data_IF_148890475447
#
_entry.id   IF_148890475447
#
_cell.length_a   1.000
_cell.length_b   1.000
_cell.length_c   1.000
_cell.angle_alpha   90.00
_cell.angle_beta   90.00
_cell.angle_gamma   90.00
#
_symmetry.space_group_name_H-M   'P 1'
#
loop_
_entity.id
_entity.type
_entity.pdbx_description
1 polymer ?
#
# COMPACT_ATOMS: atom_id res chain seq x y z
N UNK A 1 14.48 26.67 18.68
CA UNK A 1 14.21 25.78 17.60
C UNK A 1 12.78 25.60 17.32
N UNK A 2 11.96 25.73 16.00
CA UNK A 2 10.56 26.54 15.98
C UNK A 2 10.41 24.56 16.20
N UNK A 3 9.74 23.82 16.21
CA UNK A 3 9.18 22.18 15.80
C UNK A 3 8.51 22.45 15.10
N UNK A 4 8.38 21.65 13.90
CA UNK A 4 8.33 21.12 12.98
C UNK A 4 6.84 20.84 12.84
N UNK A 5 5.57 21.63 13.05
CA UNK A 5 4.03 21.20 13.00
C UNK A 5 3.75 19.85 11.82
N UNK A 6 3.42 18.70 12.84
CA UNK A 6 3.29 17.59 11.92
C UNK A 6 1.72 17.69 10.84
N UNK A 7 2.22 18.11 9.43
CA UNK A 7 1.18 18.33 8.67
C UNK A 7 -0.01 17.63 7.76
N UNK A 8 0.16 16.54 8.44
CA UNK A 8 -0.54 15.33 8.14
C UNK A 8 -0.30 14.09 9.01
N UNK A 9 -2.05 13.97 9.46
CA UNK A 9 -1.85 12.59 9.84
C UNK A 9 -3.19 11.88 9.20
N UNK A 10 -2.60 10.40 8.61
CA UNK A 10 -3.65 10.00 7.78
C UNK A 10 -4.37 8.73 8.61
N UNK A 11 -5.54 9.61 9.21
CA UNK A 11 -6.06 8.26 9.84
C UNK A 11 -6.96 7.15 8.81
N UNK A 12 -6.28 6.33 9.46
CA UNK A 12 -6.22 5.48 8.11
C UNK A 12 -8.18 4.48 8.45
N UNK A 13 -9.35 5.06 7.97
CA UNK A 13 -10.32 5.11 8.31
C UNK A 13 -10.48 3.91 8.14
N UNK A 14 -10.64 2.71 7.67
CA UNK A 14 -10.93 1.26 7.52
C UNK A 14 -10.22 0.85 8.70
N UNK A 15 -9.26 0.88 9.37
CA UNK A 15 -8.78 0.65 10.19
C UNK A 15 -9.53 0.48 11.55
N UNK A 16 -10.31 1.89 11.56
CA UNK A 16 -11.71 2.31 12.92
C UNK A 16 -12.70 1.80 12.86
N UNK A 17 -13.52 1.53 11.06
CA UNK A 17 -14.52 0.93 11.12
C UNK A 17 -13.95 -0.61 11.09
N UNK A 18 -13.40 -1.31 11.17
CA UNK A 18 -12.98 -2.30 11.58
C UNK A 18 -12.87 -2.80 12.82
N UNK A 19 -12.73 -2.32 14.08
CA UNK A 19 -12.57 -2.35 15.23
C UNK A 19 -13.93 -2.72 15.73
N UNK A 20 -14.38 -3.86 16.08
CA UNK A 20 -15.44 -4.10 16.58
C UNK A 20 -16.26 -3.24 17.87
N UNK A 21 -14.90 -2.79 19.00
CA UNK A 21 -15.28 -2.05 20.08
C UNK A 21 -16.12 -0.69 19.46
N UNK A 22 -15.70 -0.44 18.74
CA UNK A 22 -15.58 1.08 17.95
C UNK A 22 -17.04 1.02 17.52
N UNK A 23 -17.48 -0.10 16.49
CA UNK A 23 -18.40 -0.72 16.20
C UNK A 23 -20.28 -0.67 17.32
N UNK A 24 -19.51 -1.00 18.56
CA UNK A 24 -20.37 -1.19 19.51
C UNK A 24 -20.48 0.08 20.29
N UNK A 25 -19.93 1.24 20.21
CA UNK A 25 -19.84 2.52 20.80
C UNK A 25 -21.10 3.00 20.51
N UNK A 26 -21.34 4.00 21.68
CA UNK A 26 -22.78 5.12 21.21
C UNK A 26 -22.04 5.92 20.35
N UNK A 27 -22.90 7.18 19.88
CA UNK A 27 -22.58 8.27 19.10
C UNK A 27 -21.51 9.12 19.74
N UNK A 28 -22.26 9.38 21.59
CA UNK A 28 -21.44 10.53 22.19
C UNK A 28 -20.12 9.47 22.93
N UNK A 29 -19.82 7.96 22.73
CA UNK A 29 -19.07 7.42 23.44
C UNK A 29 -17.60 7.36 22.06
N UNK A 30 -18.19 7.64 20.25
CA UNK A 30 -17.50 7.74 19.50
C UNK A 30 -16.36 9.25 19.72
N UNK A 31 -17.79 10.43 19.60
CA UNK A 31 -17.49 11.50 19.93
C UNK A 31 -16.05 12.09 20.81
N UNK A 32 -16.36 11.36 21.61
CA UNK A 32 -14.93 11.53 23.00
C UNK A 32 -13.95 10.52 22.27
N UNK A 33 -14.31 9.38 22.29
CA UNK A 33 -13.23 8.55 21.14
C UNK A 33 -12.24 10.00 20.45
N UNK A 34 -12.88 9.70 19.00
CA UNK A 34 -12.59 10.50 18.30
C UNK A 34 -11.63 11.73 18.59
N UNK A 35 -12.49 12.53 19.64
CA UNK A 35 -11.54 13.60 19.82
C UNK A 35 -10.59 13.29 20.96
N UNK A 36 -10.26 12.45 21.35
CA UNK A 36 -9.17 12.28 22.28
C UNK A 36 -7.99 11.63 21.21
N UNK A 37 -8.35 11.09 20.74
CA UNK A 37 -7.33 10.66 19.46
C UNK A 37 -6.76 11.91 18.78
N UNK A 38 -7.98 12.83 17.99
CA UNK A 38 -7.59 14.58 17.82
C UNK A 38 -6.20 14.98 18.53
N UNK A 39 -6.67 15.08 19.52
CA UNK A 39 -6.02 15.57 20.42
C UNK A 39 -4.39 14.92 20.72
N UNK A 40 -4.37 13.46 20.73
CA UNK A 40 -3.20 12.62 20.99
C UNK A 40 -2.45 12.84 19.48
N UNK A 41 -2.87 12.93 18.25
CA UNK A 41 -2.13 13.67 17.65
C UNK A 41 -1.42 15.00 17.56
N UNK A 42 -1.83 15.65 17.90
CA UNK A 42 -1.61 17.59 17.88
C UNK A 42 -0.37 17.39 19.38
N UNK A 43 -0.67 16.35 20.04
CA UNK A 43 0.12 16.26 21.39
C UNK A 43 1.53 15.32 21.50
N UNK A 44 2.09 14.83 20.30
CA UNK A 44 2.75 13.68 19.73
C UNK A 44 2.43 12.47 20.97
N UNK A 45 0.85 12.37 20.69
CA UNK A 45 0.96 10.85 21.09
C UNK A 45 0.64 11.03 22.75
N UNK A 46 0.53 12.10 23.21
CA UNK A 46 0.47 11.71 24.90
C UNK A 46 -0.44 13.17 25.33
N UNK A 47 -1.19 12.79 26.24
CA UNK A 47 -1.92 13.59 27.03
C UNK A 47 -2.25 13.42 28.44
N UNK A 48 -2.28 14.66 29.32
CA UNK A 48 -2.53 14.29 31.10
C UNK A 48 -3.60 14.12 30.67
N UNK A 49 -4.24 13.30 32.22
CA UNK A 49 -5.20 12.04 32.74
C UNK A 49 -5.48 13.22 33.53
N UNK A 50 -6.73 14.16 33.33
CA UNK A 50 -7.46 14.79 34.16
C UNK A 50 -8.49 14.71 33.50
N UNK A 51 -9.50 14.90 34.56
CA UNK A 51 -11.16 14.16 33.99
C UNK A 51 -12.10 15.31 34.08
N UNK A 52 -11.59 16.47 34.80
CA UNK A 52 -12.38 17.83 34.50
C UNK A 52 -11.72 18.36 33.16
N UNK A 53 -10.87 18.28 32.55
CA UNK A 53 -10.08 18.74 31.41
C UNK A 53 -10.71 18.39 30.40
N UNK A 54 -10.81 16.57 30.76
CA UNK A 54 -11.15 16.20 29.26
C UNK A 54 -12.44 16.26 29.00
N UNK A 55 -13.31 16.22 30.24
CA UNK A 55 -15.35 17.01 30.18
C UNK A 55 -15.17 17.62 29.37
N UNK A 56 -14.43 19.06 29.35
CA UNK A 56 -14.04 20.55 29.20
C UNK A 56 -13.83 19.97 28.11
N UNK A 57 -12.49 19.55 27.27
CA UNK A 57 -12.47 18.92 26.02
C UNK A 57 -13.40 18.28 25.13
N UNK A 58 -13.99 17.21 25.71
CA UNK A 58 -14.97 16.64 24.63
C UNK A 58 -16.45 17.14 24.93
N UNK A 59 -16.80 18.30 25.47
CA UNK A 59 -17.87 18.92 25.44
C UNK A 59 -19.17 18.31 25.89
N UNK A 60 -19.00 16.72 26.77
CA UNK A 60 -19.62 16.16 27.55
C UNK A 60 -20.03 16.27 28.91
N UNK A 61 -21.12 15.76 29.17
CA UNK A 61 -21.81 16.19 30.19
C UNK A 61 -22.01 14.80 31.27
N UNK A 62 -22.43 13.78 30.43
CA UNK A 62 -21.85 12.07 31.47
C UNK A 62 -20.75 11.81 31.08
N UNK A 63 -19.55 12.62 31.04
CA UNK A 63 -18.24 12.07 30.88
C UNK A 63 -17.41 11.05 31.44
N UNK A 64 -17.95 10.59 32.38
CA UNK A 64 -17.46 9.73 33.91
C UNK A 64 -17.94 8.24 33.14
N UNK A 65 -19.56 8.29 32.78
CA UNK A 65 -20.28 6.91 31.89
C UNK A 65 -19.43 6.82 30.99
N UNK A 66 -19.21 7.49 30.15
CA UNK A 66 -18.93 7.25 28.50
C UNK A 66 -17.41 6.87 28.52
N UNK A 67 -16.35 7.40 29.85
CA UNK A 67 -14.91 7.49 29.87
C UNK A 67 -14.63 5.98 30.61
N UNK A 68 -15.69 5.42 31.10
CA UNK A 68 -16.02 4.05 31.91
C UNK A 68 -15.70 3.07 30.43
N UNK A 69 -16.26 2.89 29.64
CA UNK A 69 -16.16 2.50 28.33
C UNK A 69 -14.86 2.51 27.47
N UNK A 70 -14.81 4.21 26.67
CA UNK A 70 -13.64 4.42 26.39
C UNK A 70 -12.43 3.86 26.85
N UNK A 71 -11.86 4.05 27.85
CA UNK A 71 -10.37 3.33 28.64
C UNK A 71 -10.07 2.47 28.28
N UNK A 72 -10.74 1.34 27.74
CA UNK A 72 -10.45 0.29 27.40
C UNK A 72 -9.06 0.13 26.59
N UNK A 73 -9.74 1.25 25.58
CA UNK A 73 -8.83 1.88 24.33
C UNK A 73 -7.53 2.28 24.82
N UNK A 74 -7.52 3.16 25.73
CA UNK A 74 -6.68 3.63 26.27
C UNK A 74 -5.36 3.36 26.77
N UNK A 75 -4.20 3.99 27.09
CA UNK A 75 -3.12 2.85 28.26
C UNK A 75 -2.73 4.07 29.08
N UNK A 76 -3.37 4.31 30.50
CA UNK A 76 -2.60 5.63 31.43
C UNK A 76 -1.17 4.89 32.29
N UNK A 77 -0.50 5.72 31.82
CA UNK A 77 0.64 5.86 32.97
C UNK A 77 1.16 7.03 33.15
N UNK A 78 2.07 6.91 34.13
CA UNK A 78 2.10 8.08 35.12
C UNK A 78 1.70 9.24 34.94
N UNK A 79 0.13 9.29 34.88
CA UNK A 79 -1.08 10.51 34.84
C UNK A 79 -1.14 11.04 33.26
N UNK A 80 -0.64 10.28 32.34
CA UNK A 80 -1.01 10.47 30.95
C UNK A 80 -1.68 9.17 30.42
N UNK A 81 -2.49 9.86 29.11
CA UNK A 81 -3.20 8.99 28.34
C UNK A 81 -2.41 8.57 27.52
N UNK A 82 -2.10 7.09 26.70
CA UNK A 82 -1.53 6.87 25.39
C UNK A 82 -2.58 6.07 24.54
N UNK A 83 -2.47 5.92 23.07
CA UNK A 83 -3.38 5.26 22.59
C UNK A 83 -2.29 4.43 21.57
N UNK A 84 -2.29 3.31 21.72
CA UNK A 84 -1.34 2.15 21.12
C UNK A 84 -0.97 2.49 19.56
N UNK A 85 -2.15 2.36 18.82
CA UNK A 85 -2.25 2.90 17.27
C UNK A 85 -1.52 4.35 17.24
N UNK A 86 -1.85 4.98 17.88
CA UNK A 86 -1.74 6.52 17.43
C UNK A 86 0.07 6.81 17.91
N UNK A 87 -0.02 5.93 18.48
CA UNK A 87 2.24 6.06 18.85
C UNK A 87 2.86 5.26 17.72
N UNK A 88 2.07 4.14 17.49
CA UNK A 88 2.91 3.22 16.40
C UNK A 88 2.83 4.47 15.01
N UNK A 89 1.82 5.21 14.88
CA UNK A 89 1.76 6.17 13.40
C UNK A 89 2.33 7.21 13.65
N UNK A 90 3.04 7.59 14.74
CA UNK A 90 3.85 8.27 14.72
C UNK A 90 4.98 7.85 15.21
N UNK A 91 5.76 7.44 15.53
CA UNK A 91 6.68 6.62 15.22
C UNK A 91 7.24 5.90 14.26
N UNK A 92 6.09 5.56 12.79
CA UNK A 92 6.27 5.48 11.39
C UNK A 92 6.18 6.73 10.96
N UNK A 93 5.69 7.88 11.02
CA UNK A 93 5.70 8.86 10.67
C UNK A 93 7.11 9.76 11.18
N UNK A 94 7.93 9.32 11.85
CA UNK A 94 9.18 10.28 12.42
C UNK A 94 10.54 9.31 11.57
N UNK A 95 9.84 7.97 11.49
CA UNK A 95 11.45 6.99 10.94
C UNK A 95 10.77 7.38 9.32
N UNK A 96 9.92 8.13 8.74
CA UNK A 96 9.61 8.41 7.08
C UNK A 96 10.39 9.74 6.97
N UNK A 97 9.99 10.78 8.09
CA UNK A 97 10.32 12.04 7.81
C UNK A 97 12.28 12.11 7.86
N UNK A 98 12.82 10.97 8.95
CA UNK A 98 14.18 11.15 8.79
C UNK A 98 14.59 10.01 7.47
N UNK A 99 14.66 9.37 6.93
CA UNK A 99 15.10 8.94 5.64
C UNK A 99 14.58 9.71 4.79
N UNK A 100 13.43 10.63 4.42
CA UNK A 100 13.02 11.92 3.59
C UNK A 100 14.00 12.83 3.61
N UNK A 101 14.65 13.03 5.46
CA UNK A 101 15.75 14.36 5.21
C UNK A 101 16.88 13.70 5.16
N UNK A 102 17.35 12.56 5.41
CA UNK A 102 18.62 12.08 5.11
C UNK A 102 18.68 11.83 3.40
N UNK A 103 17.67 11.63 2.63
CA UNK A 103 17.89 11.68 1.11
C UNK A 103 17.90 12.81 0.38
N UNK A 104 17.29 13.58 0.67
CA UNK A 104 17.25 15.05 0.65
C UNK A 104 18.76 15.85 1.15
N UNK A 105 19.48 15.45 2.21
CA UNK A 105 20.70 15.87 2.44
C UNK A 105 22.03 14.99 1.45
N UNK A 106 21.39 13.86 1.13
CA UNK A 106 22.52 12.92 -0.06
C UNK A 106 22.50 13.44 -1.07
N UNK A 107 21.38 13.73 -1.40
CA UNK A 107 20.38 14.64 -3.01
C UNK A 107 21.53 16.02 -3.26
N UNK A 108 21.06 16.82 -2.07
CA UNK A 108 21.86 18.13 -1.81
C UNK A 108 23.19 17.93 -1.86
N UNK A 109 23.96 17.40 -1.38
CA UNK A 109 25.68 16.92 -1.33
C UNK A 109 25.84 16.40 -2.44
N UNK A 110 25.65 15.58 -3.23
CA UNK A 110 25.49 15.11 -4.85
C UNK A 110 25.59 16.06 -5.58
N UNK A 111 24.08 17.25 -5.51
CA UNK A 111 24.51 18.46 -6.41
C UNK A 111 25.71 19.17 -6.51
N UNK A 112 25.83 19.55 -4.81
CA UNK A 112 26.93 20.50 -4.99
C UNK A 112 28.91 19.99 -4.72
N UNK A 113 28.82 18.69 -4.09
CA UNK A 113 30.42 18.12 -4.36
C UNK A 113 30.83 17.80 -5.61
N UNK A 114 30.11 17.57 -6.39
CA UNK A 114 30.80 17.37 -7.97
C UNK A 114 30.48 18.84 -8.61
N UNK A 115 31.29 19.63 -8.54
CA UNK A 115 31.13 20.91 -9.33
C UNK A 115 30.10 20.30 -10.77
N UNK A 116 29.27 20.59 -10.45
CA UNK A 116 28.41 20.50 -11.68
C UNK A 116 28.89 21.01 -13.10
N UNK A 117 29.74 20.48 -14.04
CA UNK A 117 30.10 21.31 -14.85
C UNK A 117 28.94 21.98 -15.73
N UNK A 118 29.39 23.19 -15.75
CA UNK A 118 28.50 24.30 -16.31
C UNK A 118 27.91 24.12 -17.39
N UNK A 119 27.31 22.43 -18.02
CA UNK A 119 26.39 22.29 -19.34
C UNK A 119 25.04 22.38 -19.01
N UNK A 120 24.79 23.40 -18.08
CA UNK A 120 23.18 23.43 -17.94
C UNK A 120 23.06 24.68 -19.73
N UNK A 121 22.37 23.83 -20.52
CA UNK A 121 22.37 24.03 -22.16
C UNK A 121 22.00 25.72 -21.64
N UNK A 122 22.63 26.75 -22.10
CA UNK A 122 22.49 28.58 -21.58
C UNK A 122 21.46 28.77 -22.56
N UNK A 123 20.41 27.72 -23.17
CA UNK A 123 19.82 28.21 -24.12
C UNK A 123 18.48 28.12 -23.39
N UNK A 124 17.60 27.90 -22.04
CA UNK A 124 16.58 27.75 -21.81
C UNK A 124 15.78 29.33 -22.37
N UNK A 125 15.65 29.29 -23.02
CA UNK A 125 14.51 30.58 -23.50
C UNK A 125 13.41 31.41 -22.40
N UNK A 126 14.54 32.25 -22.15
CA UNK A 126 13.84 33.42 -21.21
C UNK A 126 12.17 33.36 -21.44
N UNK A 127 11.73 32.86 -20.47
CA UNK A 127 10.22 33.14 -20.71
C UNK A 127 10.39 34.66 -20.14
N UNK A 128 10.19 35.49 -20.93
CA UNK A 128 9.74 36.67 -20.97
C UNK A 128 8.22 36.81 -20.30
N UNK A 129 8.29 37.74 -18.99
CA UNK A 129 7.16 38.32 -18.48
C UNK A 129 5.96 38.31 -19.64
N UNK A 130 5.17 38.18 -20.04
CA UNK A 130 4.01 38.76 -20.62
C UNK A 130 2.86 37.47 -19.89
N UNK A 131 1.94 38.03 -18.78
CA UNK A 131 0.77 37.69 -18.43
C UNK A 131 0.00 39.07 -18.21
N UNK A 132 -0.22 39.31 -19.21
CA UNK A 132 -1.11 40.42 -19.22
C UNK A 132 -2.28 40.06 -18.67
N UNK A 133 -3.01 40.90 -17.89
CA UNK A 133 -4.23 40.33 -17.25
C UNK A 133 -5.43 40.61 -17.90
N UNK A 134 -5.63 39.70 -19.20
CA UNK A 134 -6.96 39.77 -19.67
C UNK A 134 -7.87 39.12 -19.31
N UNK A 135 -8.33 39.72 -18.12
CA UNK A 135 -9.79 39.34 -17.37
C UNK A 135 -11.16 39.83 -18.41
N UNK A 136 -10.95 38.57 -19.45
CA UNK A 136 -12.05 38.56 -20.21
C UNK A 136 -13.08 38.10 -19.14
N UNK A 137 -14.54 39.24 -19.67
CA UNK A 137 -15.54 38.42 -18.88
C UNK A 137 -16.48 37.30 -19.47
N UNK A 138 -17.21 36.12 -18.43
CA UNK A 138 -17.46 35.54 -18.25
C UNK A 138 -19.32 35.70 -19.45
N UNK A 139 -19.07 35.20 -20.40
CA UNK A 139 -20.21 35.32 -21.24
C UNK A 139 -20.50 33.44 -21.38
N UNK A 140 -21.18 33.19 -20.57
CA UNK A 140 -22.28 31.93 -20.86
C UNK A 140 -22.41 31.75 -22.40
N UNK A 141 -22.45 30.81 -23.35
CA UNK A 141 -22.86 30.42 -24.13
C UNK A 141 -22.82 29.06 -24.42
N UNK A 142 -23.99 28.22 -24.42
CA UNK A 142 -24.61 27.30 -24.85
C UNK A 142 -24.04 26.23 -26.05
N UNK A 143 -24.11 25.18 -25.98
CA UNK A 143 -24.64 24.37 -27.34
C UNK A 143 -23.80 23.84 -28.43
N UNK A 144 -23.54 22.61 -29.11
CA UNK A 144 -23.65 22.18 -30.07
C UNK A 144 -22.77 20.92 -30.61
N UNK A 145 -23.13 19.98 -30.40
CA UNK A 145 -22.22 18.72 -30.95
C UNK A 145 -21.83 18.80 -32.36
N UNK A 146 -21.03 17.50 -32.85
CA UNK A 146 -20.46 16.89 -34.13
C UNK A 146 -19.31 17.28 -34.64
N UNK A 147 -18.36 16.97 -35.28
CA UNK A 147 -17.86 15.83 -35.68
C UNK A 147 -16.66 14.96 -35.83
N UNK A 148 -16.37 13.69 -35.84
CA UNK A 148 -15.07 13.21 -36.17
C UNK A 148 -14.28 13.40 -37.39
N UNK A 149 -12.81 13.43 -37.49
CA UNK A 149 -11.79 13.68 -38.30
C UNK A 149 -10.68 12.39 -37.90
N UNK A 150 -10.95 11.42 -39.07
CA UNK A 150 -10.16 10.66 -39.24
C UNK A 150 -8.25 11.07 -39.38
N UNK A 151 -7.77 10.26 -39.77
CA UNK A 151 -6.07 10.05 -40.46
C UNK A 151 -5.13 10.74 -39.34
N UNK A 152 -3.81 10.24 -39.25
CA UNK A 152 -3.01 9.51 -40.75
C UNK A 152 -1.75 8.67 -39.91
N UNK A 153 -1.33 7.28 -40.61
CA UNK A 153 -0.13 6.47 -40.59
C UNK A 153 1.12 7.39 -40.54
N UNK A 154 2.10 6.70 -39.88
CA UNK A 154 3.90 7.08 -40.02
C UNK A 154 4.54 6.17 -39.07
N UNK A 155 5.16 5.23 -39.56
CA UNK A 155 6.30 4.99 -40.52
C UNK A 155 7.72 5.63 -39.23
N UNK A 156 8.44 5.24 -38.67
CA UNK A 156 9.19 4.22 -39.07
C UNK A 156 10.37 4.64 -37.74
N UNK A 157 11.45 4.20 -37.94
CA UNK A 157 11.88 2.33 -37.29
C UNK A 157 12.71 2.29 -36.19
N UNK A 158 13.35 0.84 -35.90
CA UNK A 158 14.08 0.79 -34.94
C UNK A 158 15.45 1.00 -34.81
N UNK A 159 16.43 0.84 -33.34
CA UNK A 159 17.40 0.49 -33.45
C UNK A 159 17.72 1.97 -32.26
N UNK A 160 17.76 1.45 -30.75
CA UNK A 160 18.88 1.50 -29.90
C UNK A 160 19.07 0.66 -28.98
N UNK A 161 20.18 0.00 -29.27
CA UNK A 161 21.43 -0.66 -28.22
C UNK A 161 22.03 0.43 -27.30
N UNK A 162 21.74 -0.08 -25.95
CA UNK A 162 22.59 0.77 -25.17
C UNK A 162 22.73 0.24 -24.00
N UNK A 163 23.90 -0.82 -24.14
CA UNK A 163 25.13 -1.62 -23.25
C UNK A 163 24.92 -1.64 -21.67
N UNK A 164 24.72 -2.71 -21.42
CA UNK A 164 25.38 -3.20 -19.80
C UNK A 164 26.25 -2.18 -18.98
N UNK A 165 26.60 -1.64 -17.89
CA UNK A 165 27.58 -0.72 -17.33
C UNK A 165 26.93 -1.61 -16.49
N UNK A 166 28.34 -2.31 -15.81
CA UNK A 166 28.89 -3.23 -15.18
C UNK A 166 29.59 -1.89 -14.01
N UNK A 167 28.79 -1.80 -12.43
CA UNK A 167 29.27 -1.20 -11.42
C UNK A 167 29.97 -2.13 -10.59
N UNK A 168 30.82 -2.72 -10.51
CA UNK A 168 31.98 -3.04 -9.70
C UNK A 168 31.72 -2.39 -8.04
N UNK A 169 31.47 -3.82 -7.46
CA UNK A 169 31.46 -3.43 -5.99
C UNK A 169 32.66 -3.08 -5.64
N UNK A 170 33.40 -2.13 -4.74
CA UNK A 170 34.40 -1.42 -4.36
C UNK A 170 34.16 -1.71 -2.87
N UNK A 171 34.89 -2.46 -2.30
CA UNK A 171 34.82 -3.22 -0.86
C UNK A 171 35.91 -1.73 -0.86
N UNK A 172 35.22 -1.20 1.20
CA UNK A 172 35.90 -0.17 1.71
C UNK A 172 36.18 -1.05 3.09
N UNK A 173 36.85 -1.45 3.88
CA UNK A 173 36.95 -1.79 4.98
C UNK A 173 37.75 -0.78 5.60
N UNK A 174 37.15 -0.67 7.20
CA UNK A 174 37.90 -0.44 7.95
C UNK A 174 38.07 1.62 8.33
N UNK A 175 37.62 1.49 9.22
CA UNK A 175 38.07 2.55 10.12
C UNK A 175 36.93 2.71 11.64
N UNK A 176 37.58 2.67 12.95
CA UNK A 176 37.19 3.48 13.99
C UNK A 176 36.78 2.00 15.31
N UNK A 177 37.67 1.43 15.99
CA UNK A 177 37.42 1.09 16.98
C UNK A 177 38.58 2.39 17.77
N UNK A 178 37.39 2.52 19.08
CA UNK A 178 37.91 3.16 20.42
C UNK A 178 37.13 3.77 20.88
N UNK A 179 36.86 3.66 22.33
CA UNK A 179 36.34 4.44 23.11
C UNK A 179 34.54 4.58 23.78
N UNK A 180 34.34 3.30 24.40
CA UNK A 180 33.40 3.60 25.73
C UNK A 180 33.66 3.10 26.55
N UNK A 181 33.22 4.03 27.71
CA UNK A 181 33.42 3.39 29.01
C UNK A 181 32.37 2.28 29.37
N UNK A 182 32.80 1.40 30.29
CA UNK A 182 32.36 0.01 30.97
C UNK A 182 31.58 0.81 31.97
N UNK A 183 30.17 0.30 31.58
CA UNK A 183 29.38 0.22 33.15
C UNK A 183 28.72 -0.98 33.31
N UNK A 184 28.36 -0.83 34.44
CA UNK A 184 28.63 -2.15 35.30
C UNK A 184 26.85 -2.52 35.13
N UNK A 185 26.28 -3.61 34.94
CA UNK A 185 25.25 -4.19 34.95
C UNK A 185 25.18 -4.66 36.48
N UNK A 186 23.89 -4.24 37.02
CA UNK A 186 24.27 -5.26 38.04
C UNK A 186 23.35 -6.78 38.16
N UNK A 187 24.28 -7.85 39.08
CA UNK A 187 23.49 -8.72 38.96
C UNK A 187 22.44 -9.54 38.98
N UNK A 188 21.62 -10.23 38.26
CA UNK A 188 20.23 -10.56 38.95
C UNK A 188 20.80 -12.09 38.83
N UNK A 189 20.95 -12.48 40.10
CA UNK A 189 20.26 -13.47 40.62
C UNK A 189 18.86 -14.77 40.78
N UNK A 190 19.51 -16.08 40.27
CA UNK A 190 18.51 -16.69 40.70
C UNK A 190 16.81 -16.53 40.66
N UNK A 191 15.85 -17.15 39.81
CA UNK A 191 14.46 -17.00 39.94
C UNK A 191 14.72 -18.30 39.02
N UNK A 192 15.20 -19.53 38.82
CA UNK A 192 14.73 -20.96 38.44
C UNK A 192 14.76 -21.62 38.88
N UNK A 193 13.70 -22.43 40.41
CA UNK A 193 13.43 -23.41 40.55
C UNK A 193 12.25 -23.56 41.09
N UNK A 194 11.05 -23.48 40.47
CA UNK A 194 9.89 -23.78 40.77
C UNK A 194 8.96 -23.74 39.35
N UNK A 195 9.04 -24.71 38.98
CA UNK A 195 7.21 -25.36 38.72
C UNK A 195 7.92 -26.77 37.79
N UNK A 196 8.26 -27.45 38.64
CA UNK A 196 7.42 -29.09 38.15
C UNK A 196 6.72 -29.68 39.36
N UNK A 197 5.39 -30.09 38.89
CA UNK A 197 4.46 -30.62 39.17
C UNK A 197 3.04 -30.23 38.46
N UNK A 198 2.89 -31.57 38.04
CA UNK A 198 1.64 -31.31 36.96
C UNK A 198 1.12 -31.10 35.62
N UNK A 199 1.52 -32.80 35.23
CA UNK A 199 1.32 -33.46 33.65
C UNK A 199 1.31 -34.85 33.79
N UNK A 200 0.08 -34.82 34.51
CA UNK A 200 -0.27 -36.57 34.28
C UNK A 200 -1.41 -36.64 33.65
N UNK A 201 -1.31 -37.86 32.56
CA UNK A 201 -2.44 -38.51 32.06
C UNK A 201 -3.29 -37.92 30.76
N UNK A 202 -2.81 -38.35 30.08
CA UNK A 202 -3.53 -39.29 28.96
C UNK A 202 -3.69 -39.67 27.23
N UNK A 203 -2.65 -40.52 27.51
CA UNK A 203 -2.02 -40.70 25.56
C UNK A 203 -3.33 -41.64 25.12
N UNK A 204 -4.13 -41.35 24.28
CA UNK A 204 -4.54 -42.58 23.24
C UNK A 204 -3.70 -42.97 22.21
N UNK A 205 -3.66 -44.78 21.80
CA UNK A 205 -2.83 -45.40 21.39
C UNK A 205 -2.89 -45.32 19.76
N UNK A 206 -1.48 -45.64 19.03
CA UNK A 206 -0.96 -45.60 18.30
C UNK A 206 -2.04 -46.77 17.01
N UNK A 207 -2.94 -46.20 15.84
CA UNK A 207 -3.78 -47.08 15.59
C UNK A 207 -2.77 -47.10 13.77
N UNK A 208 -2.05 -48.36 13.40
CA UNK A 208 -2.12 -48.67 11.82
C UNK A 208 -1.48 -47.94 10.61
N UNK A 209 0.26 -48.13 10.59
CA UNK A 209 0.56 -48.49 9.27
C UNK A 209 -0.04 -49.24 8.42
N UNK A 210 -0.87 -48.21 7.18
CA UNK A 210 -1.27 -49.07 6.06
C UNK A 210 -0.85 -48.59 4.90
N UNK A 211 -0.39 -48.58 3.71
CA UNK A 211 -0.44 -48.28 2.56
C UNK A 211 -0.12 -47.16 1.90
N UNK A 212 1.41 -46.25 1.66
CA UNK A 212 1.77 -45.89 0.73
C UNK A 212 1.61 -46.29 -0.97
N UNK A 213 1.08 -46.71 -1.64
CA UNK A 213 0.81 -47.14 -2.62
C UNK A 213 0.84 -45.64 -4.03
N UNK A 214 2.05 -45.17 -4.40
CA UNK A 214 2.48 -44.80 -5.77
C UNK A 214 1.14 -44.36 -6.58
N UNK A 215 0.42 -43.49 -7.16
CA UNK A 215 0.04 -43.33 -7.89
C UNK A 215 0.58 -41.91 -8.59
N UNK A 216 1.33 -42.25 -9.69
CA UNK A 216 2.08 -40.94 -10.18
C UNK A 216 0.54 -39.93 -11.43
N UNK A 217 1.31 -38.79 -11.85
CA UNK A 217 0.67 -38.27 -13.07
C UNK A 217 -0.64 -38.28 -13.41
N UNK A 218 -1.67 -37.72 -13.03
CA UNK A 218 -2.74 -36.86 -13.62
C UNK A 218 -3.92 -35.84 -13.59
N UNK A 219 -2.82 -34.62 -14.09
CA UNK A 219 -3.22 -33.60 -14.08
C UNK A 219 -4.68 -33.36 -15.03
N UNK A 220 -5.39 -34.21 -14.39
CA UNK A 220 -6.83 -34.32 -15.62
C UNK A 220 -7.40 -32.12 -15.39
N UNK A 221 -7.06 -32.19 -16.59
CA UNK A 221 -8.03 -30.29 -16.96
C UNK A 221 -9.55 -31.09 -16.98
N UNK A 222 -10.48 -30.71 -15.98
CA UNK A 222 -11.64 -30.82 -16.02
C UNK A 222 -12.08 -29.70 -16.68
N UNK A 223 -12.85 -29.67 -17.83
CA UNK A 223 -13.66 -28.81 -18.56
C UNK A 223 -14.47 -27.98 -17.79
N UNK A 224 -14.46 -26.82 -17.47
CA UNK A 224 -15.39 -26.18 -16.49
C UNK A 224 -16.33 -25.74 -17.07
N UNK A 225 -17.46 -26.46 -17.21
CA UNK A 225 -18.56 -26.32 -17.70
C UNK A 225 -19.77 -25.81 -16.36
N UNK A 226 -18.97 -24.86 -15.95
CA UNK A 226 -20.02 -24.45 -14.33
C UNK A 226 -21.15 -23.37 -14.96
N UNK A 227 -21.76 -23.18 -13.62
CA UNK A 227 -23.36 -22.59 -13.60
C UNK A 227 -23.23 -21.12 -14.42
N UNK A 228 -24.13 -20.59 -15.45
CA UNK A 228 -24.17 -19.36 -16.37
C UNK A 228 -23.41 -18.48 -15.35
N UNK A 229 -22.41 -17.82 -15.44
CA UNK A 229 -21.33 -16.83 -14.43
C UNK A 229 -21.41 -15.57 -14.86
N UNK A 230 -22.44 -14.72 -14.19
CA UNK A 230 -22.50 -12.93 -14.73
C UNK A 230 -21.30 -12.82 -14.82
N UNK A 231 -20.63 -12.27 -16.24
CA UNK A 231 -19.01 -11.86 -16.09
C UNK A 231 -19.33 -10.56 -15.76
N UNK A 232 -20.34 -9.68 -15.10
CA UNK A 232 -20.15 -8.53 -14.77
C UNK A 232 -19.81 -8.56 -13.42
N UNK A 233 -19.65 -9.33 -12.63
CA UNK A 233 -19.24 -9.71 -11.38
C UNK A 233 -17.38 -9.24 -11.34
N UNK A 234 -16.58 -8.08 -11.74
CA UNK A 234 -15.46 -8.12 -11.92
C UNK A 234 -14.74 -8.62 -10.79
N UNK A 235 -15.34 -9.07 -9.61
CA UNK A 235 -14.31 -9.73 -8.33
C UNK A 235 -14.13 -10.98 -8.77
N UNK A 236 -14.88 -12.03 -9.11
CA UNK A 236 -14.85 -13.21 -9.83
C UNK A 236 -14.10 -13.33 -10.40
N UNK A 237 -14.61 -12.64 -11.56
CA UNK A 237 -13.41 -11.72 -12.34
C UNK A 237 -11.96 -12.12 -12.45
N UNK A 238 -12.01 -11.11 -11.46
CA UNK A 238 -10.49 -10.74 -11.19
C UNK A 238 -10.03 -11.92 -10.77
N UNK A 239 -10.64 -12.67 -9.28
CA UNK A 239 -10.28 -13.56 -9.11
C UNK A 239 -10.10 -15.54 -9.92
N UNK A 240 -10.81 -15.52 -10.94
CA UNK A 240 -9.79 -16.44 -11.35
C UNK A 240 -8.79 -16.08 -12.66
N UNK A 241 -9.02 -14.67 -12.85
CA UNK A 241 -7.93 -14.20 -13.60
C UNK A 241 -6.37 -14.32 -13.40
N UNK A 242 -6.39 -14.13 -11.67
CA UNK A 242 -5.55 -14.15 -10.71
C UNK A 242 -5.19 -15.68 -10.59
N UNK A 243 -6.29 -16.46 -10.25
CA UNK A 243 -6.17 -17.83 -10.29
C UNK A 243 -5.24 -18.76 -11.30
N UNK A 244 -5.53 -18.11 -12.57
CA UNK A 244 -4.53 -18.59 -13.52
C UNK A 244 -3.07 -18.95 -13.77
N UNK A 245 -2.79 -17.38 -13.45
CA UNK A 245 -1.36 -17.58 -13.50
C UNK A 245 -0.60 -18.40 -11.94
N UNK A 246 -1.05 -19.04 -10.88
CA UNK A 246 -0.17 -19.05 -10.15
C UNK A 246 0.86 -17.80 -8.92
N UNK A 247 1.44 -18.13 -7.91
CA UNK A 247 2.60 -17.45 -7.13
C UNK A 247 2.65 -15.47 -7.74
N UNK A 248 1.59 -15.02 -7.44
CA UNK A 248 1.72 -13.59 -7.91
C UNK A 248 2.83 -12.59 -6.68
N UNK A 249 3.22 -11.85 -7.84
CA UNK A 249 3.97 -10.76 -6.95
C UNK A 249 2.69 -9.31 -6.73
N UNK A 250 3.19 -8.93 -5.80
CA UNK A 250 2.40 -7.69 -5.37
C UNK A 250 2.31 -6.76 -6.94
N UNK A 251 3.31 -6.67 -7.65
CA UNK A 251 3.47 -5.80 -9.20
C UNK A 251 2.57 -6.30 -9.93
N UNK A 252 2.41 -7.62 -9.97
CA UNK A 252 1.33 -8.74 -10.75
C UNK A 252 0.06 -8.73 -10.74
N UNK A 253 -0.46 -8.27 -9.40
CA UNK A 253 -1.62 -8.51 -8.40
C UNK A 253 -2.39 -6.87 -9.09
N UNK A 254 -1.38 -5.73 -9.23
CA UNK A 254 -1.46 -4.50 -9.60
C UNK A 254 -2.09 -4.22 -10.58
N UNK A 255 -1.17 -5.05 -11.67
CA UNK A 255 -1.17 -5.01 -13.14
C UNK A 255 -2.49 -5.21 -13.24
N UNK A 256 -3.17 -6.99 -13.02
CA UNK A 256 -4.07 -7.89 -13.36
C UNK A 256 -5.35 -6.46 -13.24
N UNK A 257 -5.02 -5.56 -11.99
CA UNK A 257 -6.49 -5.47 -11.54
C UNK A 257 -6.39 -3.92 -12.29
N UNK A 258 -5.39 -3.81 -13.05
CA UNK A 258 -5.51 -2.55 -13.90
C UNK A 258 -6.18 -2.53 -14.92
N UNK A 259 -5.84 -3.82 -15.57
CA UNK A 259 -6.32 -4.72 -16.41
C UNK A 259 -7.81 -4.45 -16.57
N UNK A 260 -8.08 -5.14 -15.54
CA UNK A 260 -9.90 -5.71 -15.04
C UNK A 260 -10.48 -4.01 -15.26
N UNK A 261 -9.97 -3.08 -14.63
CA UNK A 261 -10.69 -1.74 -14.42
C UNK A 261 -10.79 -1.17 -15.80
N UNK A 262 -10.00 -1.31 -16.83
CA UNK A 262 -9.66 -1.14 -18.37
C UNK A 262 -10.39 -1.82 -18.99
N UNK A 263 -10.76 -3.27 -19.13
CA UNK A 263 -12.30 -3.81 -19.32
C UNK A 263 -13.21 -3.69 -19.00
N UNK A 264 -13.56 -3.02 -17.62
CA UNK A 264 -14.66 -2.63 -17.22
C UNK A 264 -15.40 -1.17 -17.86
N UNK A 265 -13.78 -0.31 -18.35
CA UNK A 265 -14.65 0.76 -18.66
C UNK A 265 -14.89 0.71 -20.06
N UNK A 266 -13.66 0.12 -21.42
CA UNK A 266 -14.33 -0.39 -22.41
C UNK A 266 -15.64 -0.97 -22.37
N UNK A 267 -15.88 -1.50 -21.68
CA UNK A 267 -16.99 -2.60 -21.66
C UNK A 267 -18.23 -1.54 -21.87
N UNK A 268 -18.54 -0.80 -20.61
CA UNK A 268 -19.41 0.73 -20.56
C UNK A 268 -18.85 1.32 -21.63
N UNK A 269 -18.22 1.85 -22.12
CA UNK A 269 -17.58 2.68 -23.71
C UNK A 269 -18.73 1.92 -24.86
N UNK A 270 -18.98 0.80 -24.70
CA UNK A 270 -19.00 -0.01 -26.07
C UNK A 270 -18.04 -0.20 -26.91
N UNK A 271 -17.50 -0.13 -26.80
CA UNK A 271 -16.19 -0.46 -26.95
C UNK A 271 -15.98 -2.30 -27.36
N UNK A 272 -16.29 -3.19 -25.71
CA UNK A 272 -16.35 -4.13 -26.20
C UNK A 272 -17.92 -5.08 -25.59
N UNK A 273 -18.05 -6.32 -26.29
CA UNK A 273 -19.50 -6.67 -25.96
C UNK A 273 -19.10 -7.64 -24.35
N UNK A 274 -19.53 -7.73 -23.69
CA UNK A 274 -19.81 -9.01 -22.58
C UNK A 274 -18.83 -10.24 -22.32
N UNK A 275 -18.28 -10.59 -23.74
CA UNK A 275 -17.94 -11.38 -24.16
C UNK A 275 -16.34 -11.28 -23.63
N UNK A 276 -15.95 -10.29 -24.17
CA UNK A 276 -14.56 -9.92 -23.90
C UNK A 276 -14.05 -10.63 -22.38
N UNK A 277 -14.70 -10.71 -21.51
CA UNK A 277 -14.11 -11.85 -20.40
C UNK A 277 -13.47 -12.64 -20.52
N UNK A 278 -14.72 -13.44 -21.08
CA UNK A 278 -14.08 -14.95 -21.55
C UNK A 278 -13.32 -15.14 -22.35
N UNK A 279 -12.91 -14.24 -23.78
CA UNK A 279 -11.67 -14.30 -24.61
C UNK A 279 -10.53 -14.13 -23.50
N UNK A 280 -10.70 -12.95 -22.65
CA UNK A 280 -9.62 -12.81 -21.63
C UNK A 280 -9.58 -13.50 -20.60
N UNK A 281 -10.03 -14.72 -20.28
CA UNK A 281 -9.45 -15.81 -19.63
C UNK A 281 -9.21 -16.87 -20.56
N UNK A 282 -9.46 -17.26 -21.98
CA UNK A 282 -9.36 -18.00 -22.48
C UNK A 282 -7.62 -17.80 -23.10
N UNK A 283 -7.30 -16.21 -23.20
CA UNK A 283 -5.47 -16.27 -23.55
C UNK A 283 -4.95 -16.11 -22.50
N UNK A 284 -5.30 -15.56 -21.22
CA UNK A 284 -4.57 -16.46 -19.86
C UNK A 284 -4.16 -17.80 -19.73
N UNK A 285 -5.32 -18.64 -20.23
CA UNK A 285 -5.06 -20.20 -19.85
C UNK A 285 -4.00 -20.65 -21.54
N UNK A 286 -4.22 -20.05 -22.03
CA UNK A 286 -3.43 -20.15 -23.27
C UNK A 286 -1.89 -19.78 -22.87
N UNK A 287 -1.66 -18.06 -22.78
CA UNK A 287 -0.51 -17.79 -21.79
C UNK A 287 0.23 -18.77 -20.94
N UNK A 288 -0.83 -19.85 -19.74
CA UNK A 288 -0.21 -20.62 -19.26
C UNK A 288 0.55 -22.20 -19.39
N UNK A 289 -0.76 -22.22 -20.47
CA UNK A 289 -0.35 -24.11 -21.31
C UNK A 289 1.09 -23.41 -21.85
N UNK A 290 1.55 -22.55 -22.14
CA UNK A 290 2.71 -21.77 -23.04
C UNK A 290 3.66 -22.43 -22.39
N UNK A 291 4.85 -22.68 -23.00
CA UNK A 291 6.12 -22.91 -22.49
C UNK A 291 7.00 -21.95 -22.12
N UNK A 292 6.55 -21.04 -21.26
CA UNK A 292 7.28 -19.68 -21.33
C UNK A 292 7.57 -19.25 -19.65
N UNK A 293 8.57 -19.03 -19.33
CA UNK A 293 9.39 -18.87 -18.07
C UNK A 293 8.52 -17.73 -17.08
N UNK A 294 7.80 -17.16 -18.18
CA UNK A 294 6.86 -15.74 -17.46
C UNK A 294 5.71 -15.76 -18.47
N UNK A 295 4.56 -16.50 -18.49
CA UNK A 295 3.42 -16.51 -18.98
C UNK A 295 2.63 -15.36 -18.68
N UNK A 296 2.13 -14.79 -17.50
CA UNK A 296 2.01 -13.23 -17.13
C UNK A 296 2.21 -12.25 -18.08
N UNK A 297 3.33 -11.95 -18.49
CA UNK A 297 4.42 -11.65 -19.41
C UNK A 297 3.60 -11.25 -20.86
N UNK A 298 3.46 -12.90 -21.67
CA UNK A 298 3.10 -13.43 -22.71
C UNK A 298 1.79 -13.00 -22.99
N UNK A 299 0.76 -13.27 -21.72
CA UNK A 299 -0.44 -12.55 -21.98
C UNK A 299 -0.67 -10.97 -21.41
N UNK A 300 0.22 -10.07 -21.21
CA UNK A 300 0.31 -8.92 -21.41
C UNK A 300 0.24 -8.91 -22.84
N UNK A 301 1.60 -9.45 -23.29
CA UNK A 301 1.47 -9.25 -24.92
C UNK A 301 0.59 -9.29 -25.73
N UNK A 302 -0.27 -10.04 -25.79
CA UNK A 302 -1.04 -11.10 -26.29
C UNK A 302 -2.09 -9.81 -26.23
N UNK A 303 -2.85 -9.48 -25.06
CA UNK A 303 -3.74 -8.49 -24.46
C UNK A 303 -3.66 -7.27 -25.19
N UNK A 304 -1.94 -6.56 -25.31
CA UNK A 304 -1.79 -5.65 -25.52
C UNK A 304 -1.83 -5.45 -27.46
N UNK A 305 -1.86 -6.30 -28.16
CA UNK A 305 -1.63 -6.76 -29.55
C UNK A 305 -3.28 -6.92 -29.75
N UNK A 306 -4.31 -7.71 -29.58
CA UNK A 306 -5.45 -8.06 -30.02
C UNK A 306 -6.26 -7.07 -29.25
N UNK A 307 -5.94 -6.46 -28.12
CA UNK A 307 -7.05 -5.70 -27.35
C UNK A 307 -6.79 -4.19 -27.35
N UNK A 308 -5.64 -4.11 -27.69
CA UNK A 308 -4.75 -2.77 -28.30
C UNK A 308 -4.91 -2.00 -26.24
N UNK A 309 -4.57 -2.99 -25.25
CA UNK A 309 -4.33 -2.70 -24.25
C UNK A 309 -3.53 -1.52 -23.87
N UNK A 310 -3.67 -0.76 -23.65
CA UNK A 310 -2.07 0.69 -23.47
C UNK A 310 -2.16 0.66 -21.29
N UNK A 311 -1.21 0.68 -20.93
CA UNK A 311 -0.90 0.80 -19.76
C UNK A 311 -1.02 2.23 -19.52
N UNK A 312 -2.10 2.99 -19.09
CA UNK A 312 -2.48 4.37 -18.89
C UNK A 312 -1.21 4.87 -18.11
N UNK A 313 -0.33 6.03 -18.95
CA UNK A 313 0.93 6.52 -18.48
C UNK A 313 0.31 7.82 -17.43
#
# INVERSE_FOLDING_TARGET
MKRKKIQYVSLESGAFISDLIFQTMTADERGVYCTLIFYLYENNGRLPFDIESLKHLCNCQDFEKVWEFVKQKFIIKNGKIFHKRVSKELDRAKKMSQVQSERAVKAAAKRWQNDAPSNAPGNAPSIAKESETKRSEVQVRENIDTNPVRNKSSMIPDGCQRQSVSNGTKNVSSIAKDLLPSVQTPQRSSIASQIQSLKSSTRPAPLEAGQQRRLTAGLNSRPLTGPDIDPTNMVVFYDRLAGTFGGRTPADSAALRNLVRWLKDSVAAGIFTKDIYQRVLDMAADSKNGNSRKPIAVFFAQVKRDLGYKKNE
#
